data_IF_685810716509
#
_entry.id   IF_685810716509
#
_cell.length_a   1.000
_cell.length_b   1.000
_cell.length_c   1.000
_cell.angle_alpha   90.00
_cell.angle_beta   90.00
_cell.angle_gamma   90.00
#
_symmetry.space_group_name_H-M   'P 1'
#
loop_
_entity.id
_entity.type
_entity.pdbx_description
1 polymer ?
#
# COMPACT_ATOMS: atom_id res chain seq x y z
N UNK A 1 -9.39 -19.84 -19.44
CA UNK A 1 -8.91 -18.92 -18.70
C UNK A 1 -9.26 -18.34 -17.20
N UNK A 2 -8.33 -18.60 -16.32
CA UNK A 2 -8.96 -18.74 -15.18
C UNK A 2 -9.38 -17.41 -14.24
N UNK A 3 -10.63 -17.41 -13.69
CA UNK A 3 -11.19 -16.49 -13.17
C UNK A 3 -10.20 -15.31 -12.70
N UNK A 4 -9.97 -14.20 -12.67
CA UNK A 4 -9.25 -13.11 -12.01
C UNK A 4 -9.67 -13.12 -10.49
N UNK A 5 -8.59 -12.98 -9.91
CA UNK A 5 -8.43 -12.97 -8.13
C UNK A 5 -9.70 -12.36 -7.15
N UNK A 6 -10.54 -12.59 -6.58
CA UNK A 6 -11.45 -11.90 -6.05
C UNK A 6 -10.47 -10.64 -4.96
N UNK A 7 -11.06 -9.80 -5.21
CA UNK A 7 -10.40 -8.60 -4.22
C UNK A 7 -10.73 -8.70 -2.82
N UNK A 8 -9.01 -8.28 -2.60
CA UNK A 8 -8.76 -7.89 -1.07
C UNK A 8 -10.05 -6.99 0.01
N UNK A 9 -9.85 -7.51 1.41
CA UNK A 9 -10.90 -6.65 2.33
C UNK A 9 -10.89 -4.82 2.18
N UNK A 10 -9.82 -4.80 1.27
CA UNK A 10 -9.56 -3.73 1.29
C UNK A 10 -9.66 -2.63 0.09
N UNK A 11 -10.29 -4.02 -0.54
CA UNK A 11 -10.37 -3.60 -2.32
C UNK A 11 -8.80 -3.72 -3.26
N UNK A 12 -8.15 -4.17 -2.82
CA UNK A 12 -6.78 -4.30 -3.92
C UNK A 12 -7.17 -5.87 -4.51
N UNK A 13 -6.43 -6.08 -5.52
CA UNK A 13 -6.19 -7.20 -6.51
C UNK A 13 -5.13 -7.17 -6.69
N UNK A 14 -4.34 -8.48 -6.53
CA UNK A 14 -3.43 -9.20 -6.39
C UNK A 14 -2.31 -9.36 -7.84
N UNK A 15 -3.33 -9.49 -8.98
CA UNK A 15 -3.43 -9.19 -10.67
C UNK A 15 -2.70 -7.56 -11.02
N UNK A 16 -3.20 -6.80 -10.06
CA UNK A 16 -3.23 -5.54 -10.54
C UNK A 16 -1.71 -4.44 -10.82
N UNK A 17 -0.79 -5.54 -10.14
CA UNK A 17 0.56 -5.33 -9.92
C UNK A 17 1.16 -5.60 -11.43
N UNK A 18 1.05 -6.90 -11.56
CA UNK A 18 1.36 -7.48 -12.98
C UNK A 18 0.96 -6.99 -13.67
N UNK A 19 -0.10 -6.20 -13.88
CA UNK A 19 -0.74 -5.79 -15.22
C UNK A 19 -0.45 -4.72 -15.32
N UNK A 20 -0.31 -3.84 -14.33
CA UNK A 20 0.62 -2.81 -14.33
C UNK A 20 1.67 -2.37 -14.81
N UNK A 21 2.30 -3.66 -15.11
CA UNK A 21 4.21 -3.77 -15.66
C UNK A 21 3.68 -4.17 -17.55
N UNK A 22 2.89 -4.57 -17.67
CA UNK A 22 2.51 -4.70 -18.69
C UNK A 22 2.14 -3.55 -19.40
N UNK A 23 1.70 -2.51 -19.04
CA UNK A 23 1.74 -1.15 -19.71
C UNK A 23 2.92 -0.63 -20.16
N UNK A 24 4.14 -0.69 -19.87
CA UNK A 24 5.34 -0.65 -20.00
C UNK A 24 6.29 -1.10 -20.96
N UNK A 25 7.01 -0.72 -21.60
CA UNK A 25 7.78 -0.91 -22.56
C UNK A 25 9.30 -2.04 -22.03
N UNK A 26 9.56 -2.77 -21.86
CA UNK A 26 10.82 -3.59 -21.20
C UNK A 26 11.93 -2.44 -21.40
N UNK A 27 12.23 -1.92 -22.78
CA UNK A 27 12.99 -1.08 -22.84
C UNK A 27 12.01 0.36 -22.95
N UNK A 28 12.90 1.48 -22.46
CA UNK A 28 11.78 2.48 -22.21
C UNK A 28 12.51 3.23 -23.41
N UNK A 29 13.70 2.87 -24.28
CA UNK A 29 13.69 3.43 -25.72
C UNK A 29 12.78 3.05 -26.39
N UNK A 30 12.19 2.55 -26.43
CA UNK A 30 11.11 2.12 -27.66
C UNK A 30 9.76 2.71 -27.15
N UNK A 31 9.55 3.44 -26.01
CA UNK A 31 7.55 3.70 -26.05
C UNK A 31 8.08 4.75 -27.11
N UNK A 32 6.92 4.69 -27.13
CA UNK A 32 5.99 5.49 -28.67
C UNK A 32 4.79 5.82 -28.16
N UNK A 33 4.17 6.92 -28.54
CA UNK A 33 2.57 7.54 -28.51
C UNK A 33 1.75 6.46 -28.51
N UNK A 34 1.42 5.49 -29.33
CA UNK A 34 0.48 4.43 -28.83
C UNK A 34 0.19 3.42 -27.92
N UNK A 35 1.68 3.43 -27.02
CA UNK A 35 1.96 3.39 -25.74
C UNK A 35 0.84 4.07 -24.20
N UNK A 36 1.60 5.51 -24.51
CA UNK A 36 0.87 6.47 -24.00
C UNK A 36 -0.37 6.64 -24.11
N UNK A 37 -1.01 6.52 -25.25
CA UNK A 37 -2.95 6.54 -25.67
C UNK A 37 -3.16 5.33 -24.94
N UNK A 38 -2.68 3.93 -24.90
CA UNK A 38 -2.91 2.79 -24.33
C UNK A 38 -3.32 2.71 -22.66
N UNK A 39 -2.38 3.78 -22.10
CA UNK A 39 -2.27 4.06 -20.78
C UNK A 39 -3.37 5.56 -20.26
N UNK A 40 -3.68 5.77 -21.70
CA UNK A 40 -4.74 6.89 -20.80
C UNK A 40 -6.23 6.48 -21.57
N UNK A 41 -5.80 5.55 -22.52
CA UNK A 41 -7.88 4.56 -22.58
C UNK A 41 -7.93 3.82 -21.45
N UNK A 42 -6.63 3.51 -20.47
CA UNK A 42 -6.57 1.86 -19.42
C UNK A 42 -6.55 2.75 -17.92
N UNK A 43 -6.94 4.47 -18.25
CA UNK A 43 -6.01 4.90 -16.90
C UNK A 43 -6.66 4.52 -15.85
N UNK A 44 -7.97 4.20 -15.58
CA UNK A 44 -8.56 3.31 -14.06
C UNK A 44 -7.48 2.19 -13.80
N UNK A 45 -7.03 1.19 -14.66
CA UNK A 45 -6.43 0.09 -14.28
C UNK A 45 -4.86 0.26 -14.31
N UNK A 46 -4.69 1.32 -14.63
CA UNK A 46 -3.07 2.04 -14.68
C UNK A 46 -2.97 2.45 -13.40
N UNK A 47 -3.96 3.33 -12.75
CA UNK A 47 -3.76 4.09 -11.55
C UNK A 47 -4.09 2.96 -10.59
N UNK A 48 -4.87 2.37 -10.37
CA UNK A 48 -5.30 0.96 -9.83
C UNK A 48 -4.10 0.25 -9.36
N UNK A 49 -3.48 -0.18 -10.32
CA UNK A 49 -1.99 -1.28 -10.73
C UNK A 49 -0.74 -0.43 -9.50
N UNK A 50 -1.07 0.79 -9.58
CA UNK A 50 0.10 1.97 -9.58
C UNK A 50 0.07 1.78 -7.51
N UNK A 51 -1.29 2.49 -7.18
CA UNK A 51 -1.56 2.50 -5.66
C UNK A 51 -1.57 1.42 -4.96
N UNK A 52 -2.07 0.01 -5.81
CA UNK A 52 -2.20 -1.28 -5.13
C UNK A 52 -0.55 -1.43 -4.69
N UNK A 53 0.00 -1.58 -5.96
CA UNK A 53 1.98 -1.92 -5.43
C UNK A 53 2.17 -0.87 -4.62
N UNK A 54 2.11 0.55 -4.78
CA UNK A 54 2.90 1.57 -3.66
C UNK A 54 2.45 1.09 -2.41
N UNK A 55 1.19 1.41 -2.01
CA UNK A 55 0.66 0.40 -0.79
C UNK A 55 0.84 -0.64 -0.21
N UNK A 56 1.36 -1.85 -1.29
CA UNK A 56 1.65 -3.23 -0.54
C UNK A 56 3.41 -2.71 0.08
N UNK A 57 4.45 -2.03 -0.86
CA UNK A 57 5.44 -1.40 -0.69
C UNK A 57 5.89 -0.67 0.64
N UNK A 58 4.79 0.16 0.72
CA UNK A 58 4.71 1.29 1.92
C UNK A 58 4.35 0.10 3.12
N UNK A 59 3.35 -0.78 3.10
CA UNK A 59 2.88 -1.60 4.05
C UNK A 59 3.71 -2.98 4.60
N UNK A 60 5.01 -3.11 3.74
CA UNK A 60 6.01 -4.31 4.00
C UNK A 60 7.11 -3.22 4.57
N UNK A 61 7.08 -1.93 3.92
CA UNK A 61 8.49 -0.84 4.94
C UNK A 61 8.16 -0.35 6.14
N UNK A 62 7.14 -0.09 6.33
CA UNK A 62 6.51 1.44 7.07
C UNK A 62 5.25 0.77 8.30
N UNK A 63 4.74 -0.49 7.76
CA UNK A 63 3.15 -1.69 8.58
C UNK A 63 2.13 -0.62 7.99
N UNK A 64 1.38 -1.55 8.47
CA UNK A 64 0.08 -1.27 7.79
C UNK A 64 -0.65 0.59 8.43
N UNK A 65 0.01 0.46 9.48
CA UNK A 65 -0.55 2.36 9.83
C UNK A 65 0.65 3.52 9.57
N UNK A 66 1.47 3.20 8.68
CA UNK A 66 2.60 3.38 7.89
C UNK A 66 3.25 4.46 8.98
N UNK A 67 3.94 4.13 9.95
CA UNK A 67 4.97 3.98 10.77
C UNK A 67 5.24 3.46 11.72
N UNK A 68 6.90 4.10 12.07
CA UNK A 68 7.54 2.63 12.62
C UNK A 68 7.56 2.86 14.01
N UNK A 69 8.03 1.70 14.95
CA UNK A 69 8.20 1.68 16.18
C UNK A 69 10.15 1.35 16.28
N UNK A 70 10.05 1.38 17.84
CA UNK A 70 11.37 1.20 18.59
C UNK A 70 11.29 -0.47 18.77
N UNK A 71 11.88 -1.30 18.71
CA UNK A 71 11.92 -1.89 19.39
C UNK A 71 12.61 -2.37 20.96
N UNK A 72 12.06 -3.65 21.31
CA UNK A 72 13.02 -3.77 22.36
C UNK A 72 13.33 -5.51 22.81
N UNK A 73 14.30 -6.08 23.20
CA UNK A 73 15.00 -7.30 22.85
C UNK A 73 13.63 -8.35 23.53
N UNK A 74 13.86 -8.96 22.32
CA UNK A 74 12.41 -10.58 22.01
C UNK A 74 11.40 -9.88 22.20
N UNK A 75 10.87 -8.74 21.78
CA UNK A 75 9.64 -8.17 20.99
C UNK A 75 9.54 -8.36 19.77
N UNK A 76 8.71 -9.16 19.65
CA UNK A 76 7.91 -9.50 17.75
C UNK A 76 7.48 -7.55 17.32
N UNK A 77 7.33 -7.89 15.84
CA UNK A 77 6.93 -6.46 15.22
C UNK A 77 5.66 -6.25 15.98
N UNK A 78 4.56 -7.21 15.69
CA UNK A 78 3.21 -6.35 16.08
C UNK A 78 3.67 -6.00 17.20
N UNK A 79 3.84 -6.68 18.39
CA UNK A 79 3.87 -5.89 19.38
C UNK A 79 4.31 -4.72 19.86
N UNK A 80 5.71 -4.46 19.07
CA UNK A 80 6.34 -3.18 19.30
C UNK A 80 5.46 -1.79 18.66
N UNK A 81 4.65 -2.45 17.25
CA UNK A 81 3.99 -1.27 17.03
C UNK A 81 2.73 -0.90 18.28
N UNK A 82 1.72 -2.06 18.42
CA UNK A 82 0.65 -1.43 19.01
C UNK A 82 0.95 -1.22 20.66
N UNK A 83 2.26 -1.29 21.06
CA UNK A 83 2.99 -0.77 22.41
C UNK A 83 3.41 0.45 22.06
N UNK A 84 3.52 1.19 20.91
CA UNK A 84 4.38 2.20 20.49
C UNK A 84 2.58 3.26 20.36
N UNK A 85 1.86 2.56 19.31
CA UNK A 85 0.70 2.85 19.37
C UNK A 85 0.17 3.63 20.82
N UNK A 86 0.03 2.47 21.92
CA UNK A 86 -0.52 2.63 23.32
C UNK A 86 0.31 3.54 23.99
N UNK A 87 1.51 3.50 23.67
CA UNK A 87 2.76 4.52 25.05
C UNK A 87 1.96 5.90 23.61
N UNK A 88 2.03 6.69 22.78
CA UNK A 88 1.78 7.65 21.91
C UNK A 88 0.57 8.16 23.16
N UNK A 89 -0.77 7.03 23.06
CA UNK A 89 -2.21 7.67 23.63
C UNK A 89 -1.95 7.87 24.50
N UNK A 90 -1.04 7.47 25.83
CA UNK A 90 -0.80 7.25 27.09
C UNK A 90 -0.41 8.38 27.22
N UNK A 91 0.68 9.05 26.78
CA UNK A 91 1.58 10.18 26.75
C UNK A 91 0.83 11.14 26.57
N UNK A 92 -0.46 11.63 25.69
CA UNK A 92 -1.14 12.40 24.92
C UNK A 92 -2.99 12.65 26.72
N UNK A 93 -2.76 11.24 27.41
CA UNK A 93 -3.71 11.22 28.11
C UNK A 93 -5.07 11.31 27.53
N UNK A 94 -5.00 10.45 26.44
CA UNK A 94 -6.19 10.05 25.56
C UNK A 94 -7.38 9.14 26.51
N UNK A 95 -8.54 10.08 26.25
CA UNK A 95 -9.81 8.80 26.67
C UNK A 95 -11.10 8.44 25.82
N UNK A 96 -11.40 7.71 26.16
CA UNK A 96 -12.58 7.38 25.26
C UNK A 96 -13.80 8.95 25.20
N UNK A 97 -14.19 9.05 23.79
CA UNK A 97 -14.91 9.92 23.68
C UNK A 97 -14.26 11.58 23.33
N UNK A 98 -12.64 11.65 23.57
CA UNK A 98 -12.32 12.77 22.93
C UNK A 98 -11.87 12.82 21.71
N UNK A 99 -11.68 14.12 20.96
CA UNK A 99 -11.90 14.36 19.65
C UNK A 99 -10.26 14.72 19.31
N UNK A 100 -9.50 13.58 18.20
CA UNK A 100 -8.30 14.05 18.25
C UNK A 100 -8.04 14.37 16.70
N UNK A 101 -6.63 14.48 16.24
CA UNK A 101 -6.65 14.88 15.45
C UNK A 101 -4.84 14.27 15.13
N UNK A 102 -4.87 13.15 14.46
CA UNK A 102 -3.60 12.58 13.53
C UNK A 102 -3.24 14.15 12.60
#
# INVERSE_FOLDING_TARGET
MSPAPAPAQDGRVGDRIENYTAFWQKDMNKEKQNDTDNRVESYTDVVNGYYDGATELYEYGWAQSFHFSRFYPGESFVASLARHEHYLASQMVLRPGMRVLD
#
